data_IF_171690940668
#
_entry.id   IF_171690940668
#
_cell.length_a   1.000
_cell.length_b   1.000
_cell.length_c   1.000
_cell.angle_alpha   90.00
_cell.angle_beta   90.00
_cell.angle_gamma   90.00
#
_symmetry.space_group_name_H-M   'P 1'
#
loop_
_entity.id
_entity.type
_entity.pdbx_description
1 polymer ?
#
# COMPACT_ATOMS: atom_id res chain seq x y z
N UNK A 1 25.79 -4.62 -0.36
CA UNK A 1 24.52 -3.53 0.16
C UNK A 1 23.39 -3.41 -0.29
N UNK A 2 22.29 -3.83 -0.17
CA UNK A 2 20.79 -3.47 -0.60
C UNK A 2 20.57 -2.62 -0.72
N UNK A 3 19.76 -1.74 -2.04
CA UNK A 3 19.60 -0.29 -1.51
C UNK A 3 18.37 -0.59 -1.53
N UNK A 4 17.87 0.46 -0.69
CA UNK A 4 16.48 0.55 -0.08
C UNK A 4 15.49 0.60 -1.21
N UNK A 5 13.82 0.17 -0.77
CA UNK A 5 12.94 0.58 -2.25
C UNK A 5 11.59 1.32 -1.16
N UNK A 6 11.96 2.77 -1.97
CA UNK A 6 10.65 3.15 -1.86
C UNK A 6 9.49 3.29 -2.83
N UNK A 7 8.50 3.21 -2.37
CA UNK A 7 6.94 3.30 -3.12
C UNK A 7 5.58 3.54 -2.79
N UNK A 8 4.51 3.79 -3.88
CA UNK A 8 3.54 4.13 -3.50
C UNK A 8 3.05 2.98 -4.38
N UNK A 9 1.73 2.12 -3.59
CA UNK A 9 0.50 1.19 -4.27
C UNK A 9 -0.44 2.52 -4.34
N UNK A 10 -1.22 1.86 -5.20
CA UNK A 10 -2.62 3.03 -5.66
C UNK A 10 -3.55 1.76 -5.45
N UNK A 11 -4.75 1.86 -5.03
CA UNK A 11 -5.83 1.24 -5.35
C UNK A 11 -7.02 2.19 -5.68
N UNK A 12 -8.10 1.56 -6.52
CA UNK A 12 -8.89 2.47 -7.04
C UNK A 12 -10.14 1.75 -6.77
N UNK A 13 -10.84 1.63 -5.61
CA UNK A 13 -11.92 1.29 -5.26
C UNK A 13 -13.22 1.61 -6.31
N UNK A 14 -14.31 0.63 -6.44
CA UNK A 14 -15.32 1.18 -6.94
C UNK A 14 -15.78 2.42 -6.14
N UNK A 15 -16.73 3.26 -6.99
CA UNK A 15 -17.81 3.98 -6.09
C UNK A 15 -18.74 3.31 -5.50
N UNK A 16 -18.51 3.36 -3.76
CA UNK A 16 -18.80 3.16 -2.47
C UNK A 16 -18.64 1.97 -1.64
N UNK A 17 -17.68 1.53 -2.70
CA UNK A 17 -16.60 0.26 -2.11
C UNK A 17 -15.69 0.75 -1.01
N UNK A 18 -14.88 2.14 -1.36
CA UNK A 18 -13.81 2.18 -0.30
C UNK A 18 -13.65 1.51 1.24
N UNK A 19 -15.02 1.98 2.08
CA UNK A 19 -14.85 1.33 3.09
C UNK A 19 -14.71 -0.19 3.00
N UNK A 20 -15.48 -1.22 2.82
CA UNK A 20 -15.47 -2.47 2.42
C UNK A 20 -13.89 -2.90 1.83
N UNK A 21 -13.22 -2.18 1.25
CA UNK A 21 -11.33 -2.21 0.56
C UNK A 21 -10.70 -2.00 1.90
N UNK A 22 -10.79 -1.21 2.54
CA UNK A 22 -10.26 -0.91 4.33
C UNK A 22 -10.36 -1.90 5.15
N UNK A 23 -11.89 -2.44 5.09
CA UNK A 23 -12.16 -3.40 5.84
C UNK A 23 -11.28 -4.92 5.64
N UNK A 24 -11.34 -5.41 4.09
CA UNK A 24 -10.94 -6.07 3.75
C UNK A 24 -9.29 -6.08 3.82
N UNK A 25 -8.52 -4.95 3.92
CA UNK A 25 -7.44 -5.23 4.10
C UNK A 25 -6.91 -5.02 5.14
N UNK A 26 -7.45 -4.54 6.27
CA UNK A 26 -7.07 -4.50 7.79
C UNK A 26 -6.44 -5.64 8.47
N UNK A 27 -6.92 -6.89 7.98
CA UNK A 27 -5.92 -8.10 8.34
C UNK A 27 -4.30 -8.07 7.97
N UNK A 28 -4.38 -8.11 6.16
CA UNK A 28 -3.30 -8.11 5.87
C UNK A 28 -2.47 -6.41 6.00
N UNK A 29 -2.47 -6.15 6.73
CA UNK A 29 -2.00 -4.23 7.48
C UNK A 29 -1.23 -4.75 8.75
N UNK A 30 -1.95 -5.87 9.38
CA UNK A 30 -2.09 -6.02 10.71
C UNK A 30 -0.74 -7.27 10.53
N UNK A 31 -1.04 -8.04 9.78
CA UNK A 31 0.10 -9.24 9.17
C UNK A 31 1.66 -8.18 9.01
N UNK A 32 1.40 -7.48 7.86
CA UNK A 32 2.64 -6.65 7.38
C UNK A 32 3.49 -6.29 8.81
N UNK A 33 2.80 -5.34 9.74
CA UNK A 33 2.83 -5.17 11.12
C UNK A 33 4.08 -5.74 11.86
N UNK A 34 2.85 -7.17 11.96
CA UNK A 34 3.87 -8.38 12.92
C UNK A 34 4.52 -9.21 11.83
N UNK A 35 4.75 -9.65 10.90
CA UNK A 35 5.45 -10.60 10.15
C UNK A 35 6.85 -10.14 8.93
N UNK A 36 6.42 -8.89 8.70
CA UNK A 36 7.50 -8.43 7.71
C UNK A 36 8.55 -7.21 7.92
N UNK A 37 9.17 -7.56 9.14
CA UNK A 37 10.21 -6.25 9.88
C UNK A 37 10.92 -6.08 8.49
N UNK A 38 10.91 -6.28 7.45
CA UNK A 38 11.82 -5.86 6.01
C UNK A 38 11.29 -4.59 5.74
N UNK A 39 9.88 -4.35 6.24
CA UNK A 39 8.76 -3.04 5.83
C UNK A 39 9.02 -2.07 7.16
N UNK A 40 9.95 -1.14 6.73
CA UNK A 40 10.41 -0.10 7.24
C UNK A 40 9.74 1.03 7.34
N UNK A 41 8.68 1.46 6.49
CA UNK A 41 7.62 2.39 6.27
C UNK A 41 6.10 1.49 5.48
N UNK A 42 5.11 1.63 6.19
CA UNK A 42 4.09 1.05 5.34
C UNK A 42 2.45 2.03 6.21
N UNK A 43 2.68 3.03 5.64
CA UNK A 43 1.60 4.24 5.64
C UNK A 43 0.49 3.59 4.33
N UNK A 44 -0.83 3.86 5.03
CA UNK A 44 -1.96 3.41 4.11
C UNK A 44 -3.12 5.09 4.41
N UNK A 45 -3.23 5.28 3.42
CA UNK A 45 -4.10 6.64 3.28
C UNK A 45 -5.40 6.78 2.60
N UNK A 46 -6.45 7.05 2.58
CA UNK A 46 -7.70 7.53 2.48
C UNK A 46 -6.90 8.93 1.16
N UNK A 47 -7.13 8.82 0.23
CA UNK A 47 -7.08 9.63 -0.77
C UNK A 47 -8.33 10.54 -1.70
N UNK A 48 -8.50 11.65 -1.15
CA UNK A 48 -9.68 12.17 -1.55
C UNK A 48 -9.24 13.22 -2.42
N UNK A 49 -9.68 12.92 -3.98
CA UNK A 49 -9.33 13.90 -5.07
C UNK A 49 -10.31 15.27 -4.88
N UNK A 50 -9.51 15.98 -4.78
CA UNK A 50 -10.42 17.70 -4.33
C UNK A 50 -11.77 17.82 -5.38
N UNK A 51 -11.03 18.02 -6.79
CA UNK A 51 -12.14 18.34 -7.44
C UNK A 51 -13.19 17.51 -7.81
N UNK A 52 -13.06 15.98 -7.84
CA UNK A 52 -14.02 14.84 -8.25
C UNK A 52 -14.95 14.41 -7.62
N UNK A 53 -13.88 14.45 -6.24
CA UNK A 53 -14.32 13.80 -4.83
C UNK A 53 -14.30 12.46 -4.83
N UNK A 54 -13.95 11.55 -6.17
CA UNK A 54 -13.20 10.46 -6.21
C UNK A 54 -12.14 10.12 -5.17
N UNK A 55 -12.29 8.97 -4.81
CA UNK A 55 -11.75 8.33 -3.34
C UNK A 55 -10.79 7.14 -3.82
N UNK A 56 -8.96 7.17 -3.81
CA UNK A 56 -8.57 5.65 -3.83
C UNK A 56 -7.85 6.10 -2.54
N UNK A 57 -7.20 4.54 -2.02
CA UNK A 57 -6.41 4.31 -0.91
C UNK A 57 -5.15 4.07 -1.75
N UNK A 58 -4.00 4.66 -0.75
CA UNK A 58 -2.85 5.01 -0.95
C UNK A 58 -1.69 4.29 -0.26
N UNK A 59 -0.71 3.47 -0.72
CA UNK A 59 0.24 3.00 0.37
C UNK A 59 1.44 3.70 -0.17
N UNK A 60 2.12 4.32 1.10
CA UNK A 60 3.34 4.66 1.52
C UNK A 60 4.53 3.69 1.60
N UNK A 61 5.20 3.57 0.91
CA UNK A 61 5.52 1.85 1.63
C UNK A 61 7.66 2.05 1.58
N UNK A 62 8.48 1.63 2.56
CA UNK A 62 9.73 1.63 2.15
C UNK A 62 9.94 0.31 2.34
N UNK A 63 11.07 -0.12 2.33
CA UNK A 63 11.46 -1.78 1.79
C UNK A 63 13.33 -1.86 2.53
N UNK A 64 13.25 -2.48 3.12
CA UNK A 64 14.54 -2.67 3.30
C UNK A 64 15.75 -3.41 2.45
N UNK A 65 15.14 -3.74 1.45
CA UNK A 65 16.23 -4.73 0.17
C UNK A 65 14.81 -5.44 -0.87
N UNK A 66 15.38 -5.28 -1.69
CA UNK A 66 14.20 -6.21 -2.55
C UNK A 66 13.47 -7.66 -2.20
N UNK A 67 14.50 -8.41 -1.39
CA UNK A 67 13.86 -9.52 -0.71
C UNK A 67 12.81 -9.06 0.57
N UNK A 68 12.99 -8.28 0.72
CA UNK A 68 12.10 -8.19 2.09
C UNK A 68 10.23 -7.47 1.15
N UNK A 69 10.82 -6.86 -0.31
CA UNK A 69 9.53 -6.33 -0.96
C UNK A 69 8.92 -7.85 -1.95
N UNK A 70 9.59 -8.38 -2.18
CA UNK A 70 9.51 -10.15 -2.68
C UNK A 70 8.70 -10.64 -1.74
N UNK A 71 9.56 -10.94 -0.49
CA UNK A 71 8.39 -11.04 0.59
C UNK A 71 7.06 -10.84 1.06
N UNK A 72 7.00 -9.44 0.50
CA UNK A 72 5.70 -8.70 0.72
C UNK A 72 4.64 -9.38 -0.20
N UNK A 73 5.32 -9.11 -1.30
CA UNK A 73 4.61 -8.99 -2.50
C UNK A 73 4.13 -10.57 -3.48
N UNK A 74 4.70 -11.44 -2.41
CA UNK A 74 4.39 -12.82 -2.26
C UNK A 74 3.77 -13.46 -0.94
N UNK A 75 3.50 -13.39 -0.09
CA UNK A 75 2.91 -12.81 1.04
C UNK A 75 1.16 -14.01 0.37
N UNK A 76 1.20 -15.16 1.20
CA UNK A 76 -0.54 -15.18 1.40
C UNK A 76 -1.00 -14.80 1.53
N UNK A 77 -1.33 -14.13 2.69
CA UNK A 77 -2.42 -12.95 2.74
C UNK A 77 -2.70 -11.69 1.69
N UNK A 78 -1.65 -11.59 1.39
CA UNK A 78 -1.47 -10.73 -0.22
C UNK A 78 -2.17 -11.11 -1.42
N UNK A 79 -1.56 -12.01 -1.06
CA UNK A 79 -2.70 -13.03 -2.54
C UNK A 79 -4.16 -13.29 -2.45
N UNK A 80 -4.27 -13.31 -0.69
CA UNK A 80 -5.72 -13.89 -0.22
C UNK A 80 -6.57 -12.28 -0.58
N UNK A 81 -5.88 -11.36 -0.67
CA UNK A 81 -6.17 -9.55 -0.48
C UNK A 81 -6.80 -9.50 -1.81
N UNK A 82 -5.75 -9.91 -3.02
CA UNK A 82 -5.70 -9.76 -4.35
C UNK A 82 -7.18 -11.01 -4.69
N UNK A 83 -6.97 -11.70 -4.57
CA UNK A 83 -8.30 -12.58 -4.82
C UNK A 83 -9.47 -12.28 -4.62
N UNK A 84 -9.63 -12.27 -3.42
CA UNK A 84 -11.27 -11.20 -2.72
C UNK A 84 -11.24 -10.31 -3.57
N UNK A 85 -10.60 -9.15 -4.01
CA UNK A 85 -10.72 -7.95 -4.08
C UNK A 85 -11.09 -8.10 -5.84
N UNK A 86 -10.28 -9.08 -6.70
CA UNK A 86 -10.70 -9.80 -7.69
C UNK A 86 -12.63 -10.25 -8.27
N UNK A 87 -12.40 -10.85 -7.26
CA UNK A 87 -13.58 -12.03 -6.99
C UNK A 87 -15.06 -11.35 -7.20
N UNK A 88 -14.84 -10.42 -5.62
CA UNK A 88 -15.96 -9.19 -5.28
C UNK A 88 -15.46 -8.26 -6.45
N UNK A 89 -14.85 -8.19 -7.58
CA UNK A 89 -14.95 -7.05 -8.23
C UNK A 89 -14.84 -5.48 -7.78
N UNK A 90 -13.89 -5.56 -6.58
CA UNK A 90 -14.08 -4.60 -5.55
C UNK A 90 -13.13 -2.61 -6.02
N UNK A 91 -12.46 -3.32 -7.20
CA UNK A 91 -11.44 -2.25 -7.56
C UNK A 91 -11.43 -1.77 -9.35
N UNK A 92 -12.01 -0.61 -9.86
CA UNK A 92 -12.29 -0.28 -10.84
C UNK A 92 -11.18 -1.01 -11.86
N UNK A 93 -9.51 -1.03 -11.37
CA UNK A 93 -8.24 -0.98 -12.34
C UNK A 93 -7.67 -1.93 -11.18
N UNK A 94 -6.61 -2.72 -11.71
CA UNK A 94 -5.00 -3.32 -11.32
C UNK A 94 -4.89 -2.43 -9.87
N UNK A 95 -4.34 -3.14 -9.37
CA UNK A 95 -3.29 -1.93 -8.08
C UNK A 95 -2.27 -1.39 -9.05
N UNK A 96 -2.01 -0.16 -8.76
CA UNK A 96 -0.69 0.53 -9.19
C UNK A 96 0.08 0.57 -8.52
N UNK A 97 1.45 -0.07 -8.93
CA UNK A 97 2.85 0.38 -7.98
C UNK A 97 3.71 1.01 -8.43
N UNK A 98 4.36 2.65 -8.13
CA UNK A 98 5.62 2.76 -8.71
C UNK A 98 6.16 3.04 -7.46
N UNK A 99 7.77 2.84 -8.13
CA UNK A 99 8.74 2.65 -7.28
C UNK A 99 9.34 4.18 -6.93
N UNK A 100 9.84 5.00 -6.42
CA UNK A 100 9.88 6.23 -6.17
C UNK A 100 11.54 6.19 -5.76
N UNK A 101 12.30 7.08 -6.36
CA UNK A 101 13.29 8.09 -6.20
C UNK A 101 13.53 9.14 -5.92
N UNK A 102 13.97 9.47 -4.28
CA UNK A 102 13.69 10.85 -3.67
C UNK A 102 14.94 11.67 -4.45
N UNK A 103 14.72 13.04 -5.03
CA UNK A 103 14.79 14.12 -5.77
C UNK A 103 15.39 15.43 -4.75
N UNK A 104 14.49 15.20 -3.74
CA UNK A 104 14.76 16.51 -2.71
C UNK A 104 13.90 15.81 -1.38
N UNK A 105 13.48 16.84 -0.44
CA UNK A 105 12.60 16.95 0.95
C UNK A 105 12.68 16.64 1.93
N UNK A 106 12.48 15.76 3.06
CA UNK A 106 12.76 15.01 3.96
C UNK A 106 11.07 14.21 4.51
N UNK A 107 11.70 13.66 5.42
CA UNK A 107 10.44 12.29 6.08
C UNK A 107 9.59 13.20 6.84
N UNK A 108 10.36 13.24 7.80
CA UNK A 108 9.57 13.67 9.31
C UNK A 108 11.06 14.60 9.56
N UNK A 109 10.15 15.65 10.39
CA UNK A 109 10.93 17.00 11.03
C UNK A 109 10.63 16.85 12.54
N UNK A 110 11.96 16.48 13.76
CA UNK A 110 11.37 16.16 14.80
C UNK A 110 10.73 17.71 15.38
N UNK A 111 9.53 17.72 15.79
CA UNK A 111 9.28 18.97 16.56
C UNK A 111 9.92 19.20 17.82
N UNK A 112 10.61 20.59 17.71
CA UNK A 112 11.65 20.80 18.34
C UNK A 112 10.60 21.80 19.64
#
# INVERSE_FOLDING_TARGET
MSEQIEMVAILSPKPGAVDQVIEALTPFNKYVEENEPGVLKYEFYRQVNVDSGKEDLVYLELYKDKESFEIHATSSPFKAMREKAAKEQLLVAPIEVKVLKRVGGFSLRDAK
#
